data_IF_560216109541
#
_entry.id   IF_560216109541
#
_cell.length_a   1.000
_cell.length_b   1.000
_cell.length_c   1.000
_cell.angle_alpha   90.00
_cell.angle_beta   90.00
_cell.angle_gamma   90.00
#
_symmetry.space_group_name_H-M   'P 1'
#
loop_
_entity.id
_entity.type
_entity.pdbx_description
1 polymer ?
#
# COMPACT_ATOMS: atom_id res chain seq x y z
N UNK A 1 2.59 -22.22 -19.78
CA UNK A 1 3.21 -22.60 -18.57
C UNK A 1 4.63 -21.62 -18.64
N UNK A 2 4.85 -21.01 -18.65
CA UNK A 2 5.84 -20.01 -18.50
C UNK A 2 7.25 -19.96 -17.58
N UNK A 3 8.23 -20.28 -18.37
CA UNK A 3 9.21 -20.35 -17.13
C UNK A 3 9.73 -19.10 -16.90
N UNK A 4 9.94 -18.87 -15.35
CA UNK A 4 10.69 -17.62 -15.13
C UNK A 4 11.69 -17.79 -14.69
N UNK A 5 12.72 -17.13 -15.69
CA UNK A 5 14.07 -17.32 -15.45
C UNK A 5 14.73 -16.12 -13.82
N UNK A 6 15.26 -16.77 -12.95
CA UNK A 6 15.79 -15.97 -12.12
C UNK A 6 16.76 -15.17 -12.65
N UNK A 7 16.98 -14.00 -12.67
CA UNK A 7 17.84 -13.23 -12.52
C UNK A 7 18.16 -12.60 -11.14
N UNK A 8 19.49 -13.18 -10.12
CA UNK A 8 19.80 -12.93 -8.72
C UNK A 8 19.96 -10.99 -9.01
N UNK A 9 19.74 -10.30 -8.28
CA UNK A 9 19.95 -8.87 -8.69
C UNK A 9 21.38 -9.09 -7.60
N UNK A 10 22.30 -8.26 -8.31
CA UNK A 10 23.49 -8.10 -7.67
C UNK A 10 23.35 -6.81 -6.14
N UNK A 11 23.30 -6.90 -5.63
CA UNK A 11 23.83 -5.87 -3.99
C UNK A 11 24.91 -5.54 -3.98
N UNK A 12 25.20 -4.01 -4.72
CA UNK A 12 26.94 -3.58 -4.47
C UNK A 12 26.39 -3.07 -3.64
N UNK A 13 27.55 -3.32 -2.85
CA UNK A 13 27.47 -2.64 -1.19
C UNK A 13 28.89 -2.16 -1.65
N UNK A 14 28.46 -0.55 -1.36
CA UNK A 14 29.90 0.38 -1.40
C UNK A 14 30.31 0.49 -0.16
N UNK A 15 31.12 -0.14 0.48
CA UNK A 15 32.10 0.73 1.40
C UNK A 15 33.43 0.71 1.23
N UNK A 16 33.91 1.80 1.61
CA UNK A 16 35.36 2.62 1.27
C UNK A 16 36.11 1.94 2.53
N UNK A 17 36.98 1.53 1.89
CA UNK A 17 38.67 1.64 2.89
C UNK A 17 38.40 0.60 3.85
N UNK A 18 39.98 -0.28 3.73
CA UNK A 18 40.89 -0.78 4.70
C UNK A 18 41.41 -2.00 3.86
N UNK A 19 42.74 -2.12 3.61
CA UNK A 19 43.05 -3.48 2.98
C UNK A 19 43.50 -4.33 3.67
N UNK A 20 43.59 -5.78 3.43
CA UNK A 20 44.50 -6.93 3.24
C UNK A 20 44.15 -8.38 2.43
N UNK A 21 44.60 -8.55 1.76
CA UNK A 21 44.68 -10.07 0.84
C UNK A 21 44.17 -11.17 1.77
N UNK A 22 43.44 -12.39 1.14
CA UNK A 22 42.88 -13.28 1.43
C UNK A 22 42.43 -14.22 0.42
N UNK A 23 42.44 -14.93 0.16
CA UNK A 23 42.30 -15.75 -1.39
C UNK A 23 40.53 -15.99 -1.39
N UNK A 24 40.44 -16.38 -2.64
CA UNK A 24 38.86 -16.34 -3.25
C UNK A 24 38.78 -18.16 -3.25
N UNK A 25 37.80 -18.99 -2.23
CA UNK A 25 37.62 -20.20 -2.81
C UNK A 25 35.65 -20.45 -3.23
N UNK A 26 35.80 -20.58 -4.73
CA UNK A 26 34.50 -20.21 -6.00
C UNK A 26 33.60 -21.84 -5.23
N UNK A 27 32.78 -22.11 -4.33
CA UNK A 27 31.85 -23.34 -4.42
C UNK A 27 30.78 -23.40 -5.47
N UNK A 28 31.70 -24.17 -6.62
CA UNK A 28 30.12 -24.57 -7.39
C UNK A 28 28.75 -25.27 -7.30
N UNK A 29 27.91 -25.18 -6.83
CA UNK A 29 26.53 -26.17 -6.88
C UNK A 29 25.90 -26.40 -8.13
N UNK A 30 26.07 -27.98 -8.66
CA UNK A 30 25.50 -28.83 -9.47
C UNK A 30 23.98 -28.59 -9.31
N UNK A 31 22.68 -28.51 -10.23
CA UNK A 31 21.62 -27.97 -10.78
C UNK A 31 20.98 -29.50 -11.03
N UNK A 32 20.18 -30.10 -10.49
CA UNK A 32 19.61 -31.62 -10.88
C UNK A 32 17.83 -31.50 -10.73
N UNK A 33 17.35 -31.64 -12.08
CA UNK A 33 16.14 -31.63 -12.72
C UNK A 33 15.56 -33.18 -12.69
N UNK A 34 14.66 -32.92 -12.15
CA UNK A 34 13.57 -33.88 -12.31
C UNK A 34 12.20 -33.25 -12.82
N UNK A 35 11.61 -34.13 -14.52
CA UNK A 35 10.05 -33.19 -14.65
C UNK A 35 9.59 -34.72 -14.32
N UNK A 36 8.08 -34.33 -13.73
CA UNK A 36 6.92 -35.25 -13.81
C UNK A 36 5.68 -34.49 -14.11
N UNK A 37 5.28 -34.80 -15.06
CA UNK A 37 3.67 -34.27 -15.56
C UNK A 37 2.68 -34.63 -14.80
N UNK A 38 1.33 -34.47 -15.19
CA UNK A 38 -0.13 -34.53 -14.91
C UNK A 38 -0.53 -33.90 -15.69
N UNK A 39 -1.66 -34.36 -16.53
CA UNK A 39 -2.51 -34.04 -17.17
C UNK A 39 -4.20 -34.00 -16.52
N UNK A 40 -5.10 -33.13 -16.41
CA UNK A 40 -6.46 -32.76 -15.88
C UNK A 40 -7.44 -32.21 -17.07
N UNK A 41 -8.04 -32.97 -17.56
CA UNK A 41 -9.18 -32.34 -18.47
C UNK A 41 -10.36 -31.31 -17.67
N UNK A 42 -11.15 -30.89 -17.85
CA UNK A 42 -12.83 -30.36 -17.24
C UNK A 42 -13.60 -30.51 -18.37
N UNK A 43 -14.95 -30.34 -18.09
CA UNK A 43 -15.66 -30.09 -18.88
C UNK A 43 -17.04 -30.25 -18.55
N UNK A 44 -18.52 -30.39 -19.10
CA UNK A 44 -19.04 -29.01 -18.59
C UNK A 44 -20.69 -28.78 -18.33
N UNK A 45 -21.37 -27.58 -18.00
CA UNK A 45 -23.04 -27.51 -17.91
C UNK A 45 -23.78 -27.82 -16.60
N UNK A 46 -24.94 -27.57 -16.18
CA UNK A 46 -25.87 -26.01 -16.56
C UNK A 46 -26.70 -25.64 -16.04
N UNK A 47 -27.48 -25.26 -15.91
CA UNK A 47 -29.22 -25.13 -15.49
C UNK A 47 -29.27 -23.37 -14.95
N UNK A 48 -30.62 -22.77 -15.46
CA UNK A 48 -31.04 -21.71 -15.08
C UNK A 48 -32.33 -22.58 -14.17
N UNK A 49 -33.41 -21.67 -13.49
CA UNK A 49 -34.68 -20.42 -13.62
C UNK A 49 -35.72 -20.63 -12.95
N UNK A 50 -36.04 -19.38 -12.59
CA UNK A 50 -37.24 -19.50 -12.27
C UNK A 50 -37.55 -19.64 -10.80
N UNK A 51 -38.53 -18.88 -9.79
CA UNK A 51 -39.80 -18.65 -10.28
C UNK A 51 -40.22 -17.24 -8.95
N UNK A 52 -41.31 -16.36 -9.55
CA UNK A 52 -41.91 -14.83 -8.84
C UNK A 52 -42.56 -15.48 -7.88
N UNK A 53 -43.19 -15.51 -7.19
CA UNK A 53 -44.43 -15.41 -6.20
C UNK A 53 -44.91 -14.16 -6.35
N UNK A 54 -46.79 -14.06 -5.99
CA UNK A 54 -47.33 -13.24 -6.65
C UNK A 54 -48.27 -12.74 -5.23
N UNK A 55 -49.27 -11.55 -5.33
CA UNK A 55 -50.41 -11.28 -4.72
C UNK A 55 -50.67 -10.18 -3.81
N UNK A 56 -50.64 -8.77 -4.08
CA UNK A 56 -52.20 -8.02 -4.22
C UNK A 56 -52.66 -7.91 -2.54
N UNK A 57 -53.24 -7.17 -2.11
CA UNK A 57 -54.21 -6.04 -2.49
C UNK A 57 -54.61 -4.81 -1.66
N UNK A 58 -55.38 -3.72 -1.66
CA UNK A 58 -56.14 -2.78 -1.10
C UNK A 58 -56.38 -2.65 0.34
N UNK A 59 -55.88 -1.33 0.83
CA UNK A 59 -56.97 0.03 0.34
C UNK A 59 -58.00 0.50 1.84
N UNK A 60 -58.01 1.91 2.06
CA UNK A 60 -59.15 1.80 2.21
C UNK A 60 -59.12 3.48 3.04
N UNK A 61 -59.90 4.62 2.78
CA UNK A 61 -59.57 6.01 3.03
C UNK A 61 -60.00 6.10 5.11
N UNK A 62 -59.53 7.25 5.33
CA UNK A 62 -59.78 7.53 6.29
C UNK A 62 -61.09 8.99 6.03
N UNK A 63 -61.88 9.17 7.21
CA UNK A 63 -61.87 10.36 7.06
C UNK A 63 -62.73 10.56 8.82
N UNK A 64 -62.68 11.73 9.23
CA UNK A 64 -63.26 12.52 10.73
C UNK A 64 -62.79 13.77 10.74
N UNK A 65 -63.39 14.50 11.03
CA UNK A 65 -63.79 15.80 11.06
C UNK A 65 -63.38 15.70 12.69
N UNK A 66 -63.09 17.02 13.30
CA UNK A 66 -63.31 17.82 14.67
C UNK A 66 -62.70 19.07 14.94
N UNK A 67 -63.34 19.89 15.52
CA UNK A 67 -63.08 21.53 15.80
C UNK A 67 -62.37 21.88 16.70
N UNK A 68 -62.03 23.16 16.92
CA UNK A 68 -62.08 23.90 18.20
C UNK A 68 -60.47 23.87 18.90
N UNK A 69 -60.08 24.90 19.25
CA UNK A 69 -58.86 24.91 20.52
C UNK A 69 -57.72 26.06 19.89
N UNK A 70 -58.02 27.30 20.73
CA UNK A 70 -56.76 28.38 20.31
C UNK A 70 -55.59 28.22 21.61
N UNK A 71 -55.10 28.00 21.42
CA UNK A 71 -53.65 27.73 22.32
C UNK A 71 -52.00 28.43 21.80
N UNK A 72 -52.04 29.63 22.55
CA UNK A 72 -50.47 30.57 22.50
C UNK A 72 -49.82 29.89 21.57
N UNK A 73 -48.64 30.85 20.82
CA UNK A 73 -48.10 30.15 20.18
C UNK A 73 -46.44 29.46 21.28
N UNK A 74 -46.22 28.41 21.16
CA UNK A 74 -44.78 28.00 22.18
C UNK A 74 -44.23 27.91 20.81
N UNK A 75 -42.97 28.49 21.43
CA UNK A 75 -41.76 28.23 19.82
C UNK A 75 -41.29 26.88 19.92
N UNK A 76 -41.62 26.66 18.98
CA UNK A 76 -41.15 24.92 18.33
C UNK A 76 -39.27 25.40 18.37
N UNK A 77 -38.70 24.45 19.02
CA UNK A 77 -37.54 24.00 18.36
C UNK A 77 -37.34 23.63 17.62
N UNK A 78 -36.66 24.86 16.72
CA UNK A 78 -36.19 24.41 15.70
C UNK A 78 -35.21 23.62 15.69
N UNK A 79 -36.00 21.92 14.82
CA UNK A 79 -35.69 21.02 14.86
C UNK A 79 -33.88 21.68 13.93
N UNK A 80 -32.94 21.19 14.02
CA UNK A 80 -31.83 21.43 13.20
C UNK A 80 -32.12 20.43 12.28
N UNK A 81 -31.95 20.05 11.31
CA UNK A 81 -31.96 19.30 10.56
C UNK A 81 -30.25 19.03 10.43
N UNK A 82 -30.37 17.53 10.90
CA UNK A 82 -28.93 16.86 10.94
C UNK A 82 -27.93 17.18 9.57
N UNK A 83 -27.40 18.15 10.11
CA UNK A 83 -26.31 18.43 8.57
C UNK A 83 -25.69 16.72 8.82
N UNK A 84 -25.60 16.51 7.12
CA UNK A 84 -25.77 15.59 6.56
C UNK A 84 -24.15 15.46 6.90
N UNK A 85 -23.78 14.47 7.66
CA UNK A 85 -22.42 13.67 8.09
C UNK A 85 -21.61 13.68 7.41
N UNK A 86 -20.69 14.89 7.29
CA UNK A 86 -19.37 14.79 5.67
C UNK A 86 -18.56 13.87 6.04
N UNK A 87 -18.26 12.94 5.44
CA UNK A 87 -17.49 11.50 5.56
C UNK A 87 -16.20 12.31 5.72
N UNK A 88 -15.56 11.37 6.36
CA UNK A 88 -13.77 12.33 7.85
C UNK A 88 -13.25 12.56 6.38
N UNK A 89 -13.42 11.99 5.22
CA UNK A 89 -12.09 12.15 4.23
C UNK A 89 -13.02 13.35 2.72
N UNK A 90 -13.96 13.69 3.00
CA UNK A 90 -14.67 14.61 2.16
C UNK A 90 -13.66 15.47 1.69
N UNK A 91 -13.57 15.40 0.28
CA UNK A 91 -12.31 16.38 -0.56
C UNK A 91 -11.53 16.07 -0.45
N UNK A 92 -10.73 15.37 0.77
CA UNK A 92 -9.15 14.74 0.53
C UNK A 92 -9.13 13.89 -0.71
N UNK A 93 -7.46 14.26 -1.20
CA UNK A 93 -7.45 13.29 -2.37
C UNK A 93 -5.94 12.37 -1.88
N UNK A 94 -6.25 10.95 -1.84
CA UNK A 94 -4.72 10.36 -1.61
C UNK A 94 -4.05 9.42 -2.38
N UNK A 95 -3.13 9.75 -3.16
CA UNK A 95 -2.72 9.12 -4.02
C UNK A 95 -1.86 7.73 -2.99
N UNK A 96 -2.16 6.30 -3.67
CA UNK A 96 -1.86 5.18 -3.41
C UNK A 96 -0.45 4.48 -4.59
N UNK A 97 0.41 4.07 -4.34
CA UNK A 97 1.50 3.57 -5.36
C UNK A 97 1.69 2.22 -4.61
N UNK A 98 0.56 0.99 -5.49
CA UNK A 98 1.28 -0.22 -5.42
C UNK A 98 2.43 -0.47 -6.22
N UNK A 99 3.45 -0.57 -5.46
CA UNK A 99 5.10 -1.16 -5.69
C UNK A 99 5.02 -2.48 -6.95
N UNK A 100 5.84 -1.84 -7.53
CA UNK A 100 5.59 -3.18 -9.07
C UNK A 100 4.85 -2.89 -9.54
N UNK A 101 4.72 -4.20 -11.04
CA UNK A 101 3.65 -4.57 -12.05
C UNK A 101 3.60 -5.99 -11.94
N UNK A 102 2.62 -6.97 -12.31
CA UNK A 102 2.50 -7.89 -12.18
C UNK A 102 2.98 -8.73 -13.49
N UNK A 103 3.92 -7.58 -14.05
CA UNK A 103 4.34 -8.41 -15.88
C UNK A 103 5.26 -7.49 -16.00
N UNK A 104 6.30 -7.01 -14.78
CA UNK A 104 7.79 -6.38 -14.86
C UNK A 104 8.75 -7.60 -15.57
N UNK A 105 8.40 -9.19 -15.35
CA UNK A 105 9.32 -9.93 -15.30
C UNK A 105 9.69 -10.19 -16.57
N UNK A 106 8.42 -9.79 -17.82
CA UNK A 106 8.11 -9.72 -19.31
C UNK A 106 9.28 -8.68 -19.62
N UNK A 107 9.58 -7.65 -19.13
CA UNK A 107 9.66 -6.31 -19.76
C UNK A 107 11.27 -5.67 -19.18
N UNK A 108 11.92 -6.48 -18.71
CA UNK A 108 13.25 -6.31 -18.52
C UNK A 108 14.11 -5.31 -19.25
N UNK A 109 14.03 -5.10 -20.14
CA UNK A 109 14.61 -4.07 -21.23
C UNK A 109 14.23 -2.73 -20.77
N UNK A 110 12.63 -3.08 -20.48
CA UNK A 110 12.23 -1.60 -20.27
C UNK A 110 12.26 -0.69 -18.86
N UNK A 111 12.08 -1.98 -18.00
CA UNK A 111 11.88 -1.27 -16.20
C UNK A 111 13.72 -1.22 -15.74
N UNK A 112 14.91 -2.05 -16.64
CA UNK A 112 16.12 -1.60 -16.31
C UNK A 112 16.28 -0.32 -17.19
N UNK A 113 15.71 0.50 -18.21
CA UNK A 113 16.29 1.61 -17.99
C UNK A 113 16.29 3.08 -17.16
N UNK A 114 17.34 3.69 -16.90
CA UNK A 114 17.54 4.64 -15.89
C UNK A 114 16.88 5.89 -16.09
N UNK A 115 16.06 6.12 -15.06
CA UNK A 115 15.25 7.80 -15.00
C UNK A 115 16.08 8.33 -13.67
N UNK A 116 15.53 9.66 -13.69
CA UNK A 116 16.32 10.54 -12.93
C UNK A 116 15.70 10.33 -12.26
N UNK A 117 15.85 10.34 -10.62
CA UNK A 117 15.63 9.98 -9.36
C UNK A 117 15.64 11.62 -8.32
N UNK A 118 16.18 12.63 -8.99
CA UNK A 118 16.72 13.87 -8.60
C UNK A 118 17.78 14.04 -7.90
N UNK A 119 18.17 13.06 -6.95
CA UNK A 119 19.57 12.56 -5.85
C UNK A 119 20.53 11.97 -7.60
N UNK A 120 20.37 11.35 -8.08
CA UNK A 120 20.97 10.19 -9.09
C UNK A 120 20.31 9.59 -9.86
N UNK A 121 20.33 8.28 -11.17
CA UNK A 121 19.70 8.18 -12.01
C UNK A 121 19.52 6.67 -11.19
N UNK A 122 18.24 5.79 -11.54
CA UNK A 122 17.83 4.83 -10.76
C UNK A 122 17.16 3.68 -11.96
N UNK A 123 17.09 2.55 -12.22
CA UNK A 123 16.33 1.81 -12.61
C UNK A 123 14.80 1.95 -13.10
N UNK A 124 13.84 2.29 -13.79
CA UNK A 124 12.66 2.88 -14.25
C UNK A 124 11.79 1.66 -13.07
N UNK A 125 12.44 1.09 -13.23
CA UNK A 125 11.00 0.02 -11.92
C UNK A 125 11.83 -1.19 -11.47
N UNK A 126 11.64 -2.04 -10.78
CA UNK A 126 11.80 -4.04 -10.52
C UNK A 126 11.02 -4.74 -10.45
N UNK A 127 11.00 -5.87 -10.70
CA UNK A 127 10.17 -6.83 -10.30
C UNK A 127 9.55 -7.38 -9.05
N UNK A 128 10.43 -6.63 -8.02
CA UNK A 128 9.92 -6.83 -6.84
C UNK A 128 10.47 -8.17 -6.53
N UNK A 129 9.94 -8.52 -4.77
CA UNK A 129 10.38 -10.19 -4.66
C UNK A 129 9.45 -11.09 -4.87
N UNK A 130 9.59 -11.97 -3.75
CA UNK A 130 8.11 -12.69 -4.04
C UNK A 130 8.18 -14.07 -2.95
N UNK A 131 7.46 -14.81 -2.19
CA UNK A 131 7.65 -15.82 -0.99
C UNK A 131 8.49 -16.79 -1.65
N UNK A 132 8.70 -17.88 -0.75
CA UNK A 132 9.40 -18.97 -1.12
C UNK A 132 8.62 -19.85 -1.68
N UNK A 133 7.14 -19.82 -1.76
CA UNK A 133 5.71 -20.15 -2.67
C UNK A 133 5.68 -19.62 -4.09
N UNK A 134 6.50 -18.47 -4.39
CA UNK A 134 6.33 -17.90 -5.88
C UNK A 134 4.83 -16.98 -5.45
N UNK A 135 4.93 -16.59 -4.46
CA UNK A 135 3.46 -15.53 -4.46
C UNK A 135 4.19 -14.26 -4.89
N UNK A 136 3.91 -13.32 -5.63
CA UNK A 136 4.44 -11.82 -5.94
C UNK A 136 4.34 -10.95 -5.03
N UNK A 137 5.57 -9.86 -5.09
CA UNK A 137 5.45 -9.10 -4.26
C UNK A 137 4.42 -7.95 -5.38
N UNK A 138 4.51 -7.49 -6.17
CA UNK A 138 3.55 -6.81 -7.40
C UNK A 138 1.93 -7.53 -7.02
N UNK A 139 1.56 -8.88 -6.66
CA UNK A 139 0.16 -9.23 -6.76
C UNK A 139 -0.12 -8.65 -4.82
N UNK A 140 0.63 -9.07 -4.34
CA UNK A 140 0.69 -8.60 -2.97
C UNK A 140 0.08 -7.10 -3.43
N UNK A 141 0.99 -6.42 -3.21
CA UNK A 141 1.25 -4.56 -3.10
C UNK A 141 -0.45 -4.05 -3.85
N UNK A 142 -1.02 -4.82 -5.28
CA UNK A 142 -1.73 -4.12 -5.60
C UNK A 142 -3.48 -4.59 -5.00
N UNK A 143 -3.40 -6.27 -4.76
CA UNK A 143 -4.79 -6.69 -3.74
C UNK A 143 -4.64 -5.71 -2.69
N UNK A 144 -4.06 -5.16 -1.62
CA UNK A 144 -3.57 -4.20 -0.46
C UNK A 144 -4.31 -2.68 -0.96
N UNK A 145 -3.42 -2.21 -2.16
CA UNK A 145 -3.85 -1.77 -2.40
C UNK A 145 -5.41 -1.39 -2.75
N UNK A 146 -6.21 -2.14 -3.70
CA UNK A 146 -7.47 -2.37 -3.81
C UNK A 146 -8.40 -2.40 -2.78
N UNK A 147 -8.06 -2.78 -1.89
CA UNK A 147 -8.45 -3.24 -0.59
C UNK A 147 -8.58 -1.43 0.08
N UNK A 148 -7.43 -0.55 0.17
CA UNK A 148 -7.36 0.61 0.71
C UNK A 148 -8.03 1.49 0.21
N UNK A 149 -7.95 1.46 -0.84
CA UNK A 149 -8.81 2.25 -1.83
C UNK A 149 -10.26 2.14 -1.84
N UNK A 150 -10.92 1.05 -1.51
CA UNK A 150 -11.95 0.67 -0.91
C UNK A 150 -12.76 0.94 0.06
N UNK A 151 -11.56 1.04 1.17
CA UNK A 151 -11.91 1.88 2.38
C UNK A 151 -11.80 3.26 2.57
N UNK A 152 -10.86 3.87 1.76
CA UNK A 152 -10.60 5.11 2.05
C UNK A 152 -11.87 5.91 0.88
N UNK A 153 -11.87 5.78 0.13
CA UNK A 153 -13.44 5.77 -1.19
C UNK A 153 -14.56 5.76 0.28
N UNK A 154 -14.80 4.77 0.72
CA UNK A 154 -15.80 4.79 1.43
C UNK A 154 -16.40 6.09 2.93
N UNK A 155 -14.59 6.54 3.43
CA UNK A 155 -14.80 7.26 3.96
C UNK A 155 -14.49 8.80 3.03
N UNK A 156 -14.78 8.96 1.98
CA UNK A 156 -14.89 10.24 1.26
C UNK A 156 -13.92 10.30 0.17
N UNK A 157 -13.07 9.53 0.69
CA UNK A 157 -11.46 10.11 0.23
C UNK A 157 -11.52 9.93 -1.77
N UNK A 158 -11.14 10.86 -2.79
CA UNK A 158 -10.60 11.03 -3.87
C UNK A 158 -9.35 9.91 -3.93
N UNK A 159 -9.53 8.70 -4.52
CA UNK A 159 -7.79 7.93 -4.45
C UNK A 159 -7.46 7.39 -5.99
N UNK A 160 -6.14 8.02 -6.21
CA UNK A 160 -5.76 7.71 -7.40
C UNK A 160 -4.46 6.68 -7.45
N UNK A 161 -5.00 5.50 -8.04
CA UNK A 161 -4.14 4.51 -7.96
C UNK A 161 -2.34 5.13 -9.26
N UNK A 162 -1.41 4.86 -8.86
CA UNK A 162 -0.17 5.02 -9.59
C UNK A 162 -0.06 3.81 -10.83
N UNK A 163 -0.63 3.08 -10.55
CA UNK A 163 -1.05 1.59 -11.53
C UNK A 163 -2.58 0.82 -10.90
N UNK A 164 -2.81 0.15 -11.67
CA UNK A 164 -4.26 -0.60 -11.06
C UNK A 164 -4.21 -2.14 -12.11
N UNK A 165 -2.94 -2.63 -12.37
CA UNK A 165 -2.84 -3.62 -13.22
C UNK A 165 -2.74 -3.73 -14.53
N UNK A 166 -3.08 -2.59 -14.97
CA UNK A 166 -3.21 -2.24 -16.41
C UNK A 166 -2.35 -2.12 -17.34
N UNK A 167 -1.63 -1.53 -17.08
CA UNK A 167 -0.10 -1.65 -17.97
C UNK A 167 1.08 -2.80 -18.04
N UNK A 168 1.58 -3.29 -19.16
CA UNK A 168 2.59 -4.14 -19.65
C UNK A 168 3.57 -4.05 -18.49
N UNK A 169 4.02 -3.04 -18.30
CA UNK A 169 4.89 -2.56 -17.42
C UNK A 169 4.82 -1.35 -16.80
N UNK A 170 5.56 -1.04 -16.01
CA UNK A 170 5.55 0.64 -15.09
C UNK A 170 4.24 1.21 -14.67
N UNK A 171 4.26 2.11 -14.22
CA UNK A 171 5.42 3.73 -14.39
C UNK A 171 6.25 3.47 -13.97
N UNK A 172 7.36 3.68 -14.58
CA UNK A 172 9.05 4.28 -13.86
C UNK A 172 8.34 5.09 -12.44
N UNK A 173 9.44 5.03 -11.50
CA UNK A 173 9.67 5.66 -10.13
C UNK A 173 9.18 6.99 -9.99
N UNK A 174 9.82 7.54 -11.31
CA UNK A 174 9.88 9.41 -11.38
C UNK A 174 8.36 9.26 -11.78
N UNK A 175 7.91 8.17 -12.84
CA UNK A 175 6.13 8.35 -13.28
C UNK A 175 5.14 8.38 -12.31
N UNK A 176 5.41 7.15 -11.01
CA UNK A 176 4.96 7.10 -9.98
C UNK A 176 4.56 8.31 -8.96
N UNK A 177 5.69 8.75 -9.07
CA UNK A 177 6.04 10.12 -7.98
C UNK A 177 5.21 11.51 -8.52
N UNK A 178 5.37 11.62 -9.97
CA UNK A 178 4.37 12.54 -11.17
C UNK A 178 3.04 12.57 -10.42
N UNK A 179 2.66 10.75 -10.75
CA UNK A 179 1.09 11.44 -10.70
C UNK A 179 0.66 11.49 -9.26
N UNK A 180 1.15 11.24 -8.58
CA UNK A 180 0.61 11.65 -6.40
C UNK A 180 0.82 13.43 -7.18
N UNK A 181 1.68 14.11 -7.32
CA UNK A 181 2.17 15.28 -7.41
C UNK A 181 0.85 16.27 -8.74
N UNK A 182 0.40 15.38 -10.01
CA UNK A 182 -0.32 16.01 -10.55
C UNK A 182 -1.90 15.80 -9.82
N UNK A 183 -2.01 14.97 -9.20
CA UNK A 183 -3.18 14.50 -8.51
C UNK A 183 -3.60 15.72 -7.74
N UNK A 184 -2.46 16.56 -7.17
CA UNK A 184 -2.45 17.43 -6.08
C UNK A 184 -2.79 17.00 -4.80
N UNK A 185 -2.46 15.65 -4.46
CA UNK A 185 -2.55 14.04 -3.40
C UNK A 185 -2.77 15.59 -2.21
N UNK A 186 -3.49 15.35 -0.82
CA UNK A 186 -3.45 15.62 0.23
C UNK A 186 -2.04 14.98 0.62
N UNK A 187 -1.95 13.63 0.69
CA UNK A 187 -0.95 12.71 1.18
C UNK A 187 -0.95 11.64 0.00
N UNK A 188 0.31 11.12 -0.24
CA UNK A 188 1.12 9.79 -1.04
C UNK A 188 1.79 8.36 0.58
N UNK A 189 1.09 7.28 -0.58
CA UNK A 189 1.49 5.95 0.43
C UNK A 189 2.05 4.63 -0.99
N UNK A 190 2.95 4.69 -1.15
CA UNK A 190 3.75 3.24 -1.62
C UNK A 190 3.36 2.04 -0.70
N UNK A 191 2.92 1.24 -1.17
CA UNK A 191 2.85 -0.20 -0.47
C UNK A 191 3.74 -1.32 -1.08
N UNK A 192 4.41 -1.89 -0.27
CA UNK A 192 5.81 -3.06 -0.29
C UNK A 192 5.78 -3.78 0.29
N UNK A 193 6.70 -5.03 0.07
CA UNK A 193 6.86 -5.95 0.45
C UNK A 193 8.58 -6.35 0.63
N UNK A 194 9.20 -6.74 1.93
CA UNK A 194 10.58 -6.65 1.61
C UNK A 194 11.24 -7.96 1.29
N UNK A 195 11.83 -8.24 0.74
CA UNK A 195 13.04 -9.42 0.86
C UNK A 195 14.29 -9.50 1.18
N UNK A 196 14.33 -9.89 2.39
CA UNK A 196 15.68 -10.23 3.27
C UNK A 196 15.66 -11.39 3.88
N UNK A 197 16.86 -11.71 4.87
CA UNK A 197 17.46 -13.08 4.97
C UNK A 197 16.22 -13.73 5.28
N UNK A 198 16.29 -14.93 5.72
CA UNK A 198 15.02 -15.95 5.81
C UNK A 198 14.90 -15.73 7.68
N UNK A 199 15.91 -15.05 8.39
CA UNK A 199 15.47 -14.85 9.85
C UNK A 199 14.94 -13.78 10.10
N UNK A 200 15.07 -12.41 9.18
CA UNK A 200 14.75 -11.33 9.51
C UNK A 200 13.31 -11.26 9.47
N UNK A 201 12.49 -10.40 9.91
CA UNK A 201 11.01 -10.50 9.77
C UNK A 201 10.60 -8.83 10.65
N UNK A 202 9.08 -8.81 10.02
CA UNK A 202 8.48 -7.39 10.30
C UNK A 202 8.32 -6.23 9.74
N UNK A 203 7.53 -5.19 9.91
CA UNK A 203 7.14 -4.18 8.96
C UNK A 203 8.00 -3.04 9.06
N UNK A 204 8.30 -2.37 8.17
CA UNK A 204 8.84 -0.66 8.35
C UNK A 204 7.83 0.02 7.54
N UNK A 205 8.15 1.48 7.96
CA UNK A 205 7.73 3.05 7.27
C UNK A 205 9.29 3.43 6.86
N UNK A 206 8.99 4.29 5.52
CA UNK A 206 10.13 5.09 5.44
C UNK A 206 9.97 6.23 4.68
N UNK A 207 10.63 7.16 5.32
CA UNK A 207 10.22 8.72 5.21
C UNK A 207 11.04 9.49 4.82
N UNK A 208 10.77 10.09 3.43
CA UNK A 208 12.09 10.93 2.96
C UNK A 208 12.61 11.93 3.91
N UNK A 209 14.53 11.77 3.79
CA UNK A 209 15.36 12.95 4.28
C UNK A 209 14.79 13.84 3.60
N UNK A 210 15.15 15.20 4.27
CA UNK A 210 15.35 16.55 4.33
C UNK A 210 16.50 16.64 2.97
N UNK A 211 15.98 16.79 1.84
CA UNK A 211 16.78 17.13 0.83
C UNK A 211 16.46 18.45 -0.10
N UNK A 212 17.55 19.18 -0.51
CA UNK A 212 17.77 19.73 -1.53
C UNK A 212 19.34 19.74 -2.44
N UNK A 213 19.12 18.90 -3.42
CA UNK A 213 19.91 18.56 -4.21
C UNK A 213 19.55 17.98 -5.53
N UNK A 214 20.44 18.17 -6.50
CA UNK A 214 19.76 17.57 -8.02
C UNK A 214 18.21 18.15 -8.24
N UNK A 215 17.89 17.34 -9.06
CA UNK A 215 16.06 17.72 -9.08
C UNK A 215 15.04 17.27 -7.62
N UNK A 216 15.76 17.14 -6.39
CA UNK A 216 15.32 16.95 -5.95
C UNK A 216 14.79 17.70 -4.61
N UNK A 217 14.02 18.33 -4.14
CA UNK A 217 13.61 19.45 -2.65
C UNK A 217 12.55 18.56 -1.95
N UNK A 218 12.73 17.70 -0.84
CA UNK A 218 11.87 17.44 0.15
C UNK A 218 11.57 17.76 1.54
N UNK A 219 11.77 19.25 1.39
CA UNK A 219 12.75 20.12 2.89
C UNK A 219 11.21 20.25 3.63
N UNK A 220 9.79 20.75 2.62
CA UNK A 220 8.53 21.08 2.78
C UNK A 220 8.18 19.72 3.52
N UNK A 221 8.23 18.50 2.55
CA UNK A 221 7.57 17.35 2.90
C UNK A 221 8.12 16.64 3.82
N UNK A 222 9.46 16.81 4.40
CA UNK A 222 9.89 15.46 5.42
C UNK A 222 9.47 15.93 6.38
N UNK A 223 9.32 16.70 7.48
CA UNK A 223 8.42 17.00 8.65
C UNK A 223 6.47 16.00 8.37
N UNK A 224 6.14 16.49 7.48
CA UNK A 224 5.00 15.95 7.81
C UNK A 224 4.99 14.51 6.84
N UNK A 225 6.00 14.14 6.60
CA UNK A 225 5.86 12.69 5.78
C UNK A 225 6.55 11.65 6.89
N UNK A 226 7.82 12.28 8.08
CA UNK A 226 7.53 11.96 9.20
C UNK A 226 6.49 11.90 10.21
N UNK A 227 6.05 12.48 10.36
CA UNK A 227 4.65 12.46 11.24
C UNK A 227 3.20 11.01 10.38
N UNK A 228 3.47 11.43 9.15
CA UNK A 228 2.61 10.08 8.47
C UNK A 228 3.29 8.65 8.51
N UNK A 229 4.63 8.87 8.77
CA UNK A 229 5.52 7.51 8.89
C UNK A 229 4.68 6.72 10.13
N UNK A 230 5.47 7.82 11.52
CA UNK A 230 5.04 7.26 13.05
C UNK A 230 3.36 6.89 12.90
N UNK A 231 2.39 7.76 12.39
CA UNK A 231 0.83 7.40 12.28
C UNK A 231 0.61 6.37 11.93
N UNK A 232 1.31 6.13 10.37
CA UNK A 232 0.80 4.89 9.90
C UNK A 232 1.50 3.87 10.63
N UNK A 233 2.89 3.84 11.47
CA UNK A 233 3.73 3.04 11.92
C UNK A 233 2.55 2.09 13.09
N UNK A 234 2.01 3.53 13.96
CA UNK A 234 1.27 3.00 15.00
C UNK A 234 -0.20 2.18 14.50
N UNK A 235 -0.95 2.84 13.78
CA UNK A 235 -1.68 1.68 13.24
C UNK A 235 -2.06 0.70 11.93
N UNK A 236 -0.66 0.35 11.49
CA UNK A 236 -0.35 -0.94 10.59
C UNK A 236 -0.17 -1.56 11.89
N UNK A 237 0.26 -1.78 12.74
CA UNK A 237 1.01 -2.22 14.07
C UNK A 237 -0.48 -3.02 14.86
N UNK A 238 -1.37 -1.88 15.14
CA UNK A 238 -2.46 -2.12 15.94
C UNK A 238 -3.64 -3.28 15.24
N UNK A 239 -3.66 -3.17 13.95
CA UNK A 239 -4.37 -3.85 12.96
C UNK A 239 -4.05 -5.09 12.75
N UNK A 240 -2.56 -5.55 12.71
CA UNK A 240 -1.98 -6.58 11.97
C UNK A 240 -1.68 -7.46 12.99
N UNK A 241 -1.27 -6.64 14.13
CA UNK A 241 -0.40 -7.27 14.70
C UNK A 241 1.29 -7.73 14.80
N UNK A 242 1.79 -7.27 13.66
CA UNK A 242 3.09 -7.44 13.13
C UNK A 242 3.97 -6.49 13.54
N UNK A 243 5.37 -7.47 13.71
CA UNK A 243 6.26 -6.35 14.94
C UNK A 243 7.05 -5.50 14.06
N UNK A 244 7.65 -4.73 14.39
CA UNK A 244 8.60 -4.10 13.53
C UNK A 244 10.20 -4.62 13.28
N UNK A 245 10.30 -4.15 12.11
CA UNK A 245 11.41 -4.98 11.72
C UNK A 245 12.58 -5.16 12.28
N UNK A 246 13.19 -6.10 12.80
CA UNK A 246 14.39 -6.64 13.02
C UNK A 246 15.31 -6.70 12.68
N UNK A 247 15.64 -5.92 11.53
CA UNK A 247 16.97 -6.47 10.67
C UNK A 247 17.24 -4.80 10.02
N UNK A 248 16.48 -4.05 10.09
CA UNK A 248 16.53 -2.51 9.96
C UNK A 248 15.96 -1.40 10.27
N UNK A 249 16.12 0.18 10.43
CA UNK A 249 15.85 0.87 11.23
C UNK A 249 15.95 0.57 12.60
N UNK A 250 17.28 -0.12 13.18
CA UNK A 250 17.33 -0.44 14.43
C UNK A 250 16.06 -0.92 15.58
N UNK A 251 15.53 -1.61 14.53
CA UNK A 251 14.52 -2.43 15.52
C UNK A 251 13.18 -1.33 15.64
N UNK A 252 13.09 -0.13 15.05
CA UNK A 252 12.08 0.97 15.53
C UNK A 252 11.28 0.42 14.46
N UNK A 253 11.39 0.00 13.38
CA UNK A 253 10.55 -0.08 12.22
C UNK A 253 9.97 1.01 11.75
N UNK A 254 10.66 2.07 11.18
CA UNK A 254 11.04 3.39 10.98
C UNK A 254 12.89 3.89 10.12
N UNK A 255 12.58 4.39 8.68
CA UNK A 255 13.77 4.68 8.21
C UNK A 255 13.34 5.57 7.79
N UNK A 256 14.76 6.51 7.79
CA UNK A 256 15.03 7.83 6.93
C UNK A 256 15.75 7.78 5.64
N UNK A 257 15.54 8.04 4.50
CA UNK A 257 16.07 7.56 3.65
C UNK A 257 16.28 8.45 2.14
N UNK A 258 17.22 8.50 1.70
CA UNK A 258 17.03 10.05 0.52
C UNK A 258 17.70 9.31 -1.08
N UNK A 259 17.54 7.98 -1.47
CA UNK A 259 18.03 7.17 -2.45
C UNK A 259 16.57 6.82 -3.25
N UNK A 260 15.13 6.44 -2.69
CA UNK A 260 14.42 6.41 -3.47
C UNK A 260 13.75 7.37 -4.05
N UNK A 261 13.52 7.33 -5.35
CA UNK A 261 13.01 8.11 -6.01
C UNK A 261 11.35 8.41 -6.19
N UNK A 262 10.85 7.51 -5.80
CA UNK A 262 9.46 7.45 -5.40
C UNK A 262 9.03 8.79 -4.01
N UNK A 263 10.28 8.93 -3.39
CA UNK A 263 10.27 9.98 -2.45
C UNK A 263 10.98 10.85 -2.65
N UNK A 264 12.25 10.84 -2.78
CA UNK A 264 12.97 12.44 -3.87
C UNK A 264 12.05 12.94 -4.67
N UNK A 265 11.39 12.63 -5.35
CA UNK A 265 10.25 13.12 -6.61
C UNK A 265 8.96 13.54 -5.69
N UNK A 266 8.69 13.59 -4.17
CA UNK A 266 7.21 13.67 -4.19
C UNK A 266 7.14 15.16 -3.98
N UNK A 267 6.03 16.07 -4.47
CA UNK A 267 6.31 17.19 -3.64
C UNK A 267 4.78 17.40 -2.80
N UNK A 268 4.56 16.29 -2.36
CA UNK A 268 3.43 16.75 -1.35
C UNK A 268 3.59 14.74 -0.03
N UNK A 269 3.36 15.08 1.04
CA UNK A 269 3.84 13.76 2.09
C UNK A 269 3.42 12.85 1.63
N UNK A 270 4.66 11.73 2.28
CA UNK A 270 4.66 10.58 1.63
C UNK A 270 5.86 9.46 1.99
N UNK A 271 5.46 8.67 2.09
CA UNK A 271 6.19 6.97 2.96
C UNK A 271 5.91 6.17 2.01
N UNK A 272 6.94 4.98 2.32
CA UNK A 272 7.02 3.56 1.60
C UNK A 272 6.75 2.92 2.80
N UNK A 273 5.42 1.94 2.88
CA UNK A 273 5.52 1.05 4.19
C UNK A 273 5.71 -0.45 3.61
N UNK A 274 7.03 -1.15 4.01
CA UNK A 274 7.26 -2.39 3.66
C UNK A 274 6.54 -3.28 4.68
N UNK A 275 5.78 -3.92 4.41
CA UNK A 275 4.63 -4.48 5.32
C UNK A 275 5.30 -6.01 5.75
N UNK A 276 6.35 -6.27 5.54
CA UNK A 276 6.63 -7.82 6.04
C UNK A 276 7.79 -7.92 5.32
N UNK A 277 8.46 -9.61 5.76
CA UNK A 277 9.39 -9.62 4.70
C UNK A 277 9.07 -11.16 3.60
N UNK A 278 8.87 -11.34 2.79
CA UNK A 278 8.40 -12.27 2.03
C UNK A 278 9.09 -13.38 1.76
N UNK A 279 10.27 -13.29 2.42
CA UNK A 279 11.51 -14.17 2.38
C UNK A 279 11.55 -15.20 3.85
N UNK A 280 10.66 -14.46 4.91
CA UNK A 280 10.32 -15.08 6.26
C UNK A 280 9.25 -15.86 6.12
N UNK A 281 9.31 -17.29 6.84
CA UNK A 281 7.99 -18.00 6.78
C UNK A 281 6.75 -17.86 7.93
N UNK A 282 7.04 -16.69 8.59
CA UNK A 282 5.92 -16.40 9.50
C UNK A 282 4.48 -15.37 8.40
N UNK A 283 5.92 -14.23 7.93
CA UNK A 283 5.89 -13.11 7.20
C UNK A 283 5.02 -13.26 6.00
N UNK A 284 5.84 -14.32 4.97
CA UNK A 284 4.96 -14.94 4.37
C UNK A 284 3.19 -15.71 4.41
N UNK A 285 3.48 -16.55 5.32
CA UNK A 285 2.17 -16.80 5.88
C UNK A 285 1.18 -15.54 6.38
N UNK A 286 1.30 -14.86 6.88
CA UNK A 286 0.70 -13.25 6.74
C UNK A 286 0.26 -12.78 5.54
N UNK A 287 1.34 -12.15 4.97
CA UNK A 287 1.01 -11.59 3.20
C UNK A 287 0.54 -12.37 2.33
N UNK A 288 0.28 -13.82 2.26
CA UNK A 288 -0.53 -14.77 1.92
C UNK A 288 -1.61 -15.22 1.97
N UNK A 289 -2.25 -14.41 3.18
CA UNK A 289 -3.31 -14.72 3.81
C UNK A 289 -4.44 -13.26 3.26
N UNK A 290 -5.36 -13.82 2.73
CA UNK A 290 -6.59 -12.74 2.43
C UNK A 290 -7.31 -12.07 4.08
N UNK A 291 -7.33 -12.67 4.85
CA UNK A 291 -7.95 -11.86 6.31
C UNK A 291 -7.04 -10.83 6.54
N UNK A 292 -5.60 -11.42 6.64
CA UNK A 292 -4.31 -10.29 7.19
C UNK A 292 -4.35 -9.49 6.07
N UNK A 293 -4.51 -9.62 4.96
CA UNK A 293 -4.48 -8.36 3.73
C UNK A 293 -5.64 -7.67 4.73
N UNK A 294 -6.47 -7.94 4.35
CA UNK A 294 -8.14 -6.85 4.76
C UNK A 294 -7.61 -6.25 5.96
N UNK A 295 -6.92 -6.39 6.79
CA UNK A 295 -6.46 -6.33 8.47
C UNK A 295 -5.35 -5.17 8.05
N UNK A 296 -4.53 -5.38 7.36
CA UNK A 296 -3.09 -4.61 6.76
C UNK A 296 -4.00 -3.92 6.19
N UNK A 297 -4.60 -3.57 5.14
CA UNK A 297 -5.78 -2.59 3.79
C UNK A 297 -6.44 -1.96 5.13
N UNK A 298 -6.91 -1.76 6.74
CA UNK A 298 -7.44 -1.59 7.07
C UNK A 298 -6.58 -0.69 8.14
N UNK A 299 -5.21 -1.44 8.88
CA UNK A 299 -3.79 -0.26 8.99
C UNK A 299 -4.21 0.55 8.65
N UNK A 300 -3.81 0.37 7.83
CA UNK A 300 -3.54 1.78 6.56
C UNK A 300 -4.02 2.41 6.80
N UNK A 301 -5.58 2.43 6.03
CA UNK A 301 -6.58 3.53 6.05
C UNK A 301 -7.27 4.07 7.07
N UNK A 302 -6.98 3.63 8.10
CA UNK A 302 -6.91 4.22 9.56
C UNK A 302 -5.25 5.23 10.00
N UNK A 303 -4.31 4.68 9.84
CA UNK A 303 -3.23 5.22 9.54
C UNK A 303 -3.25 7.08 8.81
N UNK A 304 -3.63 6.66 7.59
CA UNK A 304 -3.87 7.27 6.37
C UNK A 304 -4.86 8.52 6.72
N UNK A 305 -6.17 7.81 7.45
CA UNK A 305 -7.34 8.65 7.50
C UNK A 305 -6.55 10.07 9.08
N UNK A 306 -6.18 8.67 10.00
CA UNK A 306 -5.60 9.67 11.34
C UNK A 306 -4.46 10.87 10.84
N UNK A 307 -3.26 11.04 10.06
CA UNK A 307 -2.87 11.88 9.44
C UNK A 307 -3.80 12.89 8.88
N UNK A 308 -4.48 12.64 7.91
CA UNK A 308 -5.36 13.90 7.33
C UNK A 308 -6.41 14.64 7.77
N UNK A 309 -7.04 14.15 9.24
CA UNK A 309 -8.07 14.87 9.96
C UNK A 309 -7.24 15.19 10.98
N UNK A 310 -5.88 15.45 11.57
CA UNK A 310 -4.63 16.12 12.04
C UNK A 310 -4.64 15.76 13.50
N UNK A 311 -4.56 14.52 13.83
CA UNK A 311 -4.73 12.97 14.69
C UNK A 311 -3.14 13.72 14.90
N UNK A 312 -3.36 13.34 16.60
CA UNK A 312 -1.97 13.10 16.93
C UNK A 312 -1.70 11.56 17.13
N UNK A 313 -0.33 11.06 16.26
CA UNK A 313 0.34 9.89 16.47
C UNK A 313 0.14 9.76 17.86
N UNK A 314 -0.65 8.15 18.29
CA UNK A 314 -1.18 8.19 19.34
C UNK A 314 0.24 7.99 19.97
N UNK A 315 -0.04 7.47 21.85
CA UNK A 315 0.87 8.31 22.86
C UNK A 315 2.26 7.99 22.13
N UNK A 316 3.68 8.44 22.10
CA UNK A 316 4.60 8.29 22.42
C UNK A 316 4.96 6.88 23.22
N UNK A 317 5.10 5.97 22.75
CA UNK A 317 6.03 4.85 23.44
C UNK A 317 7.06 5.21 24.27
N UNK A 318 6.87 5.25 25.63
CA UNK A 318 7.73 6.48 26.36
C UNK A 318 9.17 6.17 26.12
N UNK A 319 10.10 7.42 27.02
CA UNK A 319 11.34 6.45 27.29
C UNK A 319 10.81 6.13 28.83
N UNK A 320 11.59 4.52 28.49
CA UNK A 320 12.03 4.04 29.88
C UNK A 320 13.32 3.27 29.64
#
# INVERSE_FOLDING_TARGET
MARAYRVAGVFSNGSHGGGRRGGFVAAAVVAAVVLLGGCGAAGPDTGSDGTKSTGSAVGADGKNAGSAGASTPAATPSSATPSAETLPLAGKVVALDPGHNPTNYQHTKEINRLVDIGTNRKECDTTGTETNSGYPEASYTLDVSRRVRAILAARGAKVVLTQDGDRPYGPCVDERARIGNDAHADVALSIHADGAPAGAHGFHVIAPESLHSGGADTRKIAAPSLRLATTLRTHFKAATGEPFANYLGGGKGLMVRGDLGGLNLSTVPKVFIECGNMRNKQDAKSLTSAAWRQRAAQGIADGLTAFLEGSPAGPAEGKR
#
